data_IF_241952286542
#
_entry.id   IF_241952286542
#
_cell.length_a   1.000
_cell.length_b   1.000
_cell.length_c   1.000
_cell.angle_alpha   90.00
_cell.angle_beta   90.00
_cell.angle_gamma   90.00
#
_symmetry.space_group_name_H-M   'P 1'
#
loop_
_entity.id
_entity.type
_entity.pdbx_description
1 polymer ?
#
# COMPACT_ATOMS: atom_id res chain seq x y z
N UNK A 1 -18.42 0.73 11.53
CA UNK A 1 -17.80 0.13 10.81
C UNK A 1 -16.37 0.17 11.89
N UNK A 2 -15.78 -0.86 12.74
CA UNK A 2 -15.07 -1.32 13.50
C UNK A 2 -14.10 -1.76 12.50
N UNK A 3 -12.59 -1.83 13.33
CA UNK A 3 -11.41 -2.16 12.39
C UNK A 3 -11.55 -3.05 11.26
N UNK A 4 -11.94 -4.74 11.72
CA UNK A 4 -12.32 -5.71 11.31
C UNK A 4 -12.84 -5.81 9.78
N UNK A 5 -13.80 -5.15 10.15
CA UNK A 5 -14.34 -4.67 8.23
C UNK A 5 -13.47 -4.07 7.31
N UNK A 6 -12.81 -2.39 7.76
CA UNK A 6 -11.52 -2.66 7.15
C UNK A 6 -10.50 -3.13 6.41
N UNK A 7 -10.27 -3.75 7.54
CA UNK A 7 -9.63 -4.88 6.62
C UNK A 7 -10.16 -5.46 5.84
N UNK A 8 -11.33 -6.44 6.48
CA UNK A 8 -12.03 -6.72 5.14
C UNK A 8 -12.20 -6.40 3.78
N UNK A 9 -12.09 -5.44 4.48
CA UNK A 9 -12.46 -4.17 2.75
C UNK A 9 -11.07 -4.52 2.06
N UNK A 10 -9.97 -4.15 2.45
CA UNK A 10 -9.14 -3.95 1.99
C UNK A 10 -8.94 -5.47 1.42
N UNK A 11 -9.14 -6.31 2.21
CA UNK A 11 -9.23 -7.91 1.51
C UNK A 11 -9.90 -7.60 -0.12
N UNK A 12 -11.05 -7.30 0.06
CA UNK A 12 -12.07 -6.86 -1.30
C UNK A 12 -11.57 -6.37 -1.82
N UNK A 13 -10.65 -5.25 -1.95
CA UNK A 13 -10.60 -3.78 -2.87
C UNK A 13 -8.61 -4.84 -3.42
N UNK A 14 -8.40 -5.34 -2.70
CA UNK A 14 -7.10 -6.31 -3.08
C UNK A 14 -7.85 -7.21 -4.41
N UNK A 15 -8.37 -8.10 -4.07
CA UNK A 15 -9.15 -9.07 -4.71
C UNK A 15 -9.84 -8.03 -6.29
N UNK A 16 -10.25 -6.74 -5.97
CA UNK A 16 -10.56 -5.72 -7.07
C UNK A 16 -9.62 -5.19 -8.08
N UNK A 17 -8.34 -4.55 -7.31
CA UNK A 17 -6.97 -4.51 -7.92
C UNK A 17 -6.76 -5.43 -8.87
N UNK A 18 -6.41 -6.67 -8.63
CA UNK A 18 -5.65 -7.92 -9.25
C UNK A 18 -6.48 -8.41 -10.07
N UNK A 19 -8.44 -8.25 -10.12
CA UNK A 19 -8.89 -8.91 -11.17
C UNK A 19 -9.21 -7.57 -12.21
N UNK A 20 -9.40 -6.56 -12.32
CA UNK A 20 -8.69 -5.25 -13.41
C UNK A 20 -7.60 -4.66 -13.06
N UNK A 21 -6.51 -5.49 -13.15
CA UNK A 21 -5.41 -5.12 -13.47
C UNK A 21 -4.70 -5.58 -14.98
N UNK A 22 -4.02 -4.89 -15.73
CA UNK A 22 -3.66 -3.51 -15.72
C UNK A 22 -4.24 -2.40 -15.82
N UNK A 23 -5.52 -2.02 -16.00
CA UNK A 23 -6.76 -1.45 -16.52
C UNK A 23 -6.43 -0.09 -15.54
N UNK A 24 -5.62 0.66 -15.68
CA UNK A 24 -5.60 2.35 -14.73
C UNK A 24 -6.79 2.88 -14.23
N UNK A 25 -7.94 2.70 -14.89
CA UNK A 25 -9.30 3.47 -14.21
C UNK A 25 -9.72 2.27 -13.40
N UNK A 26 -10.09 1.24 -13.36
CA UNK A 26 -10.76 0.63 -12.28
C UNK A 26 -9.41 0.38 -11.57
N UNK A 27 -8.02 0.09 -11.67
CA UNK A 27 -7.17 0.03 -10.60
C UNK A 27 -6.80 1.19 -9.56
N UNK A 28 -7.13 2.23 -10.40
CA UNK A 28 -7.10 3.58 -10.01
C UNK A 28 -8.52 3.93 -8.36
N UNK A 29 -9.49 3.65 -9.03
CA UNK A 29 -10.88 3.18 -8.20
C UNK A 29 -10.24 2.31 -6.86
N UNK A 30 -10.20 1.00 -7.56
CA UNK A 30 -10.23 0.01 -6.05
C UNK A 30 -9.10 0.95 -5.12
N UNK A 31 -7.50 0.90 -5.66
CA UNK A 31 -6.55 1.29 -5.14
C UNK A 31 -7.04 2.65 -4.24
N UNK A 32 -7.41 3.72 -4.32
CA UNK A 32 -8.35 4.75 -3.67
C UNK A 32 -8.69 3.87 -2.60
N UNK A 33 -9.93 3.32 -2.80
CA UNK A 33 -10.82 2.87 -1.70
C UNK A 33 -10.02 1.98 -0.78
N UNK A 34 -8.87 1.11 -1.21
CA UNK A 34 -8.18 0.65 -0.52
C UNK A 34 -7.09 1.65 0.42
N UNK A 35 -6.29 2.28 0.37
CA UNK A 35 -5.79 3.44 0.75
C UNK A 35 -6.76 4.16 1.73
N UNK A 36 -8.08 4.55 1.43
CA UNK A 36 -8.93 5.16 2.84
C UNK A 36 -9.06 4.27 4.05
N UNK A 37 -9.63 2.89 3.04
CA UNK A 37 -9.75 1.84 4.45
C UNK A 37 -8.24 1.52 5.13
N UNK A 38 -7.28 1.50 4.66
CA UNK A 38 -6.01 1.60 5.67
C UNK A 38 -5.92 2.85 6.28
N UNK A 39 -6.49 3.70 5.86
CA UNK A 39 -5.97 5.41 6.77
C UNK A 39 -6.99 5.16 7.84
N UNK A 40 -8.27 4.91 7.32
CA UNK A 40 -9.80 4.68 9.05
C UNK A 40 -9.44 3.74 9.57
N UNK A 41 -8.29 2.99 9.10
CA UNK A 41 -8.01 1.73 10.25
C UNK A 41 -6.74 2.38 11.25
N UNK A 42 -6.07 3.00 11.07
CA UNK A 42 -4.98 3.74 11.64
C UNK A 42 -5.88 4.86 12.54
N UNK A 43 -6.78 5.42 12.26
CA UNK A 43 -7.52 6.47 13.26
C UNK A 43 -8.52 5.38 14.24
N UNK A 44 -9.05 4.72 13.46
CA UNK A 44 -9.50 3.83 14.93
C UNK A 44 -8.27 2.61 15.74
N UNK A 45 -8.04 2.36 15.40
CA UNK A 45 -6.60 2.46 16.85
C UNK A 45 -6.76 3.37 17.75
N UNK A 46 -6.54 4.41 17.54
CA UNK A 46 -6.87 5.29 18.49
C UNK A 46 -8.44 5.76 18.95
N UNK A 47 -8.90 5.52 17.87
CA UNK A 47 -10.72 5.05 19.03
C UNK A 47 -10.72 4.54 19.49
N UNK A 48 -10.06 3.27 19.58
CA UNK A 48 -9.98 2.50 20.69
C UNK A 48 -9.20 2.70 22.03
N UNK A 49 -8.00 3.25 21.88
CA UNK A 49 -7.04 3.85 22.60
C UNK A 49 -7.79 4.93 23.05
N UNK A 50 -8.62 5.62 22.78
CA UNK A 50 -9.49 7.10 23.51
C UNK A 50 -10.51 6.48 24.39
N UNK A 51 -10.77 5.88 24.03
CA UNK A 51 -11.88 4.97 24.61
C UNK A 51 -11.36 4.61 25.80
N UNK A 52 -10.59 3.52 25.75
CA UNK A 52 -10.13 3.04 26.65
C UNK A 52 -9.32 4.01 27.57
N UNK A 53 -8.55 4.41 27.46
CA UNK A 53 -7.66 5.20 28.33
C UNK A 53 -8.50 6.89 28.97
N UNK A 54 -9.66 6.42 28.50
CA UNK A 54 -10.70 7.79 28.66
C UNK A 54 -10.45 9.27 28.51
N UNK A 55 -10.05 9.22 27.47
CA UNK A 55 -9.78 10.78 26.65
C UNK A 55 -11.12 11.55 26.26
N UNK A 56 -11.90 10.81 25.88
CA UNK A 56 -12.57 11.44 25.39
C UNK A 56 -12.88 12.74 24.32
N UNK A 57 -11.84 11.88 23.37
CA UNK A 57 -11.99 13.42 22.17
C UNK A 57 -13.16 13.22 21.34
N UNK A 58 -14.27 14.04 21.10
CA UNK A 58 -15.23 14.25 20.09
C UNK A 58 -14.51 14.47 18.62
N UNK A 59 -15.48 13.77 17.03
CA UNK A 59 -14.81 13.72 16.47
C UNK A 59 -14.25 13.18 15.60
N UNK A 60 -13.58 13.30 14.73
CA UNK A 60 -12.30 12.82 13.98
C UNK A 60 -10.93 12.28 15.10
N UNK A 61 -10.77 11.39 15.28
CA UNK A 61 -9.62 11.26 16.42
C UNK A 61 -8.05 10.64 15.26
N UNK A 62 -7.85 11.66 15.32
CA UNK A 62 -5.80 11.32 14.67
C UNK A 62 -5.07 11.30 15.67
N UNK A 63 -4.11 10.29 15.25
CA UNK A 63 -2.86 10.34 16.28
C UNK A 63 -2.52 11.92 16.66
N UNK A 64 -2.66 13.32 15.99
CA UNK A 64 -2.02 13.99 16.58
C UNK A 64 -3.06 14.69 17.61
N UNK A 65 -4.26 14.78 17.55
CA UNK A 65 -5.19 15.11 18.18
C UNK A 65 -4.88 14.13 19.63
N UNK A 66 -5.13 12.62 19.59
CA UNK A 66 -4.86 11.85 20.88
C UNK A 66 -3.65 12.31 21.69
N UNK A 67 -2.57 13.04 20.80
CA UNK A 67 -1.31 12.95 21.93
C UNK A 67 -1.34 14.12 22.17
N UNK A 68 -2.35 15.38 21.33
CA UNK A 68 -2.38 16.55 22.26
C UNK A 68 -3.04 16.37 23.64
N UNK A 69 -4.58 15.96 23.27
CA UNK A 69 -5.67 15.81 24.54
C UNK A 69 -4.82 14.94 25.62
N UNK A 70 -3.86 13.61 25.68
CA UNK A 70 -3.43 13.00 26.35
C UNK A 70 -2.59 13.68 27.11
N UNK A 71 -1.48 14.96 26.51
CA UNK A 71 -0.63 16.21 27.43
C UNK A 71 -1.66 16.78 27.92
N UNK A 72 -2.80 17.21 27.58
CA UNK A 72 -4.07 18.29 28.22
C UNK A 72 -4.27 18.04 29.37
N UNK A 73 -4.38 16.35 29.44
CA UNK A 73 -4.97 15.56 30.59
C UNK A 73 -3.73 15.25 31.66
N UNK A 74 -2.93 15.31 31.02
CA UNK A 74 -1.51 14.60 31.48
C UNK A 74 -1.21 12.93 31.90
N UNK A 75 -1.77 12.76 31.25
CA UNK A 75 -2.17 10.96 30.81
C UNK A 75 -1.01 10.32 30.16
N UNK A 76 -0.14 10.45 31.09
CA UNK A 76 1.39 9.53 30.90
C UNK A 76 1.26 8.05 30.16
N UNK A 77 -0.23 6.95 30.67
CA UNK A 77 -0.23 6.03 29.79
C UNK A 77 -0.40 5.99 28.29
N UNK A 78 -1.55 7.11 28.05
CA UNK A 78 -1.93 7.46 26.66
C UNK A 78 -0.76 7.86 25.98
N UNK A 79 -0.16 9.19 26.49
CA UNK A 79 1.32 9.55 25.95
C UNK A 79 2.57 8.41 25.65
N UNK A 80 2.74 7.78 26.64
CA UNK A 80 3.55 6.24 26.20
C UNK A 80 2.71 5.59 25.04
N UNK A 81 1.58 5.46 25.05
CA UNK A 81 1.21 4.54 24.04
C UNK A 81 1.59 5.28 22.94
N UNK A 82 1.16 6.45 22.44
CA UNK A 82 1.24 7.23 21.19
C UNK A 82 2.93 7.21 20.77
N UNK A 83 3.75 7.12 21.33
CA UNK A 83 4.89 7.22 21.15
C UNK A 83 5.46 6.05 20.96
N UNK A 84 5.02 5.01 22.11
CA UNK A 84 4.95 3.40 21.06
C UNK A 84 4.97 2.92 19.70
N UNK A 85 3.33 3.66 19.72
CA UNK A 85 2.56 3.50 18.66
C UNK A 85 3.95 4.08 17.22
N UNK A 86 4.18 5.29 17.33
CA UNK A 86 4.87 6.24 16.64
C UNK A 86 6.14 5.36 16.27
N UNK A 87 7.02 4.85 17.01
CA UNK A 87 7.94 3.93 17.15
C UNK A 87 7.59 2.94 16.00
N UNK A 88 6.77 1.79 16.73
CA UNK A 88 6.47 0.49 16.24
C UNK A 88 5.68 0.99 14.25
N UNK A 89 4.94 1.61 14.23
CA UNK A 89 4.75 2.05 12.75
C UNK A 89 6.13 2.59 11.57
N UNK A 90 6.96 3.29 12.35
CA UNK A 90 8.30 3.41 11.64
C UNK A 90 9.19 2.20 11.30
N UNK A 91 9.01 0.84 12.30
CA UNK A 91 9.48 -0.03 12.37
C UNK A 91 9.22 -0.86 11.22
N UNK A 92 7.41 -1.02 11.10
CA UNK A 92 6.81 -1.69 10.47
C UNK A 92 7.04 -1.41 8.93
N UNK A 93 7.55 0.24 8.37
CA UNK A 93 8.08 0.95 7.57
C UNK A 93 8.94 1.22 7.13
N UNK A 94 10.32 0.32 7.79
CA UNK A 94 11.36 0.42 7.01
C UNK A 94 11.60 -0.68 5.36
N UNK A 95 10.92 -1.55 5.26
CA UNK A 95 10.85 -2.16 4.51
C UNK A 95 10.85 -1.40 3.02
N UNK A 96 10.76 -1.47 1.38
CA UNK A 96 10.03 -1.11 0.38
C UNK A 96 8.84 -0.73 0.46
N UNK A 97 8.01 -1.59 0.76
CA UNK A 97 6.75 -1.99 0.32
C UNK A 97 5.54 -1.54 1.72
N UNK A 98 6.06 -1.70 2.46
CA UNK A 98 5.32 -0.96 3.72
C UNK A 98 6.06 0.62 3.26
N UNK A 99 6.96 1.35 3.22
CA UNK A 99 7.51 2.51 3.73
C UNK A 99 7.27 3.68 2.53
N UNK A 100 6.94 2.56 0.76
CA UNK A 100 5.68 3.03 0.26
C UNK A 100 4.27 3.28 0.69
N UNK A 101 3.72 2.16 1.07
CA UNK A 101 2.52 2.77 1.61
C UNK A 101 2.34 3.75 2.60
N UNK A 102 2.84 4.12 3.44
CA UNK A 102 3.04 5.13 4.20
C UNK A 102 3.22 6.41 3.45
N UNK A 103 4.32 6.44 2.40
CA UNK A 103 4.61 7.47 1.23
C UNK A 103 3.16 7.83 0.78
N UNK A 104 2.33 6.89 0.00
CA UNK A 104 1.28 6.97 -0.92
C UNK A 104 0.58 7.51 0.31
N UNK A 105 0.06 7.01 1.43
CA UNK A 105 -0.80 7.58 2.08
C UNK A 105 -0.87 9.06 2.69
N UNK A 106 0.10 9.46 2.80
CA UNK A 106 1.02 10.73 3.26
C UNK A 106 0.69 11.77 2.21
N UNK A 107 0.71 11.24 0.79
CA UNK A 107 0.81 11.89 -0.47
C UNK A 107 -0.74 12.32 -0.74
N UNK A 108 -1.47 10.93 -0.42
CA UNK A 108 -3.03 11.07 -0.66
C UNK A 108 -4.15 11.78 0.11
N UNK A 109 -3.64 12.57 1.93
CA UNK A 109 -3.41 12.92 2.92
C UNK A 109 -3.28 14.27 2.51
N UNK A 110 -2.49 15.02 1.88
CA UNK A 110 -2.00 16.37 1.36
C UNK A 110 -2.85 16.38 -0.37
N UNK A 111 -2.70 16.04 -1.13
CA UNK A 111 -2.80 16.19 -2.15
C UNK A 111 -4.64 15.84 -2.67
N UNK A 112 -5.33 15.28 -2.24
CA UNK A 112 -6.32 13.56 -1.84
C UNK A 112 -6.39 13.39 -3.12
N UNK A 113 -5.50 13.11 -3.90
CA UNK A 113 -5.41 12.52 -5.34
C UNK A 113 -4.51 11.38 -4.82
N UNK A 114 -4.39 10.65 -5.57
CA UNK A 114 -2.66 9.39 -5.82
C UNK A 114 -2.37 10.26 -7.30
N UNK A 115 -0.83 9.46 -7.46
CA UNK A 115 -0.44 10.01 -8.49
C UNK A 115 -0.34 9.23 -9.81
N UNK A 116 -0.37 9.06 -10.53
CA UNK A 116 -0.46 8.48 -12.20
C UNK A 116 -0.44 7.26 -12.08
N UNK A 117 -0.94 6.32 -12.29
CA UNK A 117 -0.63 5.11 -12.67
C UNK A 117 -0.51 4.41 -14.01
N UNK A 118 1.16 3.62 -13.90
CA UNK A 118 1.19 3.88 -15.45
C UNK A 118 1.09 1.91 -15.60
N UNK A 119 0.89 1.47 -16.68
CA UNK A 119 1.19 0.21 -17.14
C UNK A 119 2.32 -0.18 -17.61
N UNK A 120 2.82 -1.26 -16.70
CA UNK A 120 4.81 -1.87 -17.29
C UNK A 120 4.56 -3.57 -17.14
N UNK A 121 5.05 -4.33 -17.99
CA UNK A 121 5.30 -5.57 -17.87
C UNK A 121 6.33 -5.68 -17.52
N UNK A 122 6.20 -7.30 -16.58
CA UNK A 122 7.25 -7.45 -15.66
C UNK A 122 6.91 -8.88 -15.93
N UNK A 123 8.01 -9.52 -15.68
CA UNK A 123 8.83 -11.38 -15.40
C UNK A 123 7.64 -11.60 -14.26
N UNK A 124 6.77 -12.49 -14.78
CA UNK A 124 5.80 -13.80 -13.72
C UNK A 124 6.34 -14.10 -12.20
N UNK A 125 7.34 -14.45 -11.97
CA UNK A 125 8.60 -14.91 -11.54
C UNK A 125 9.15 -13.41 -11.35
N UNK A 126 9.34 -12.84 -9.35
CA UNK A 126 9.87 -11.58 -9.26
C UNK A 126 11.83 -12.47 -8.93
N UNK A 127 12.08 -11.80 -8.98
CA UNK A 127 13.85 -11.44 -8.45
C UNK A 127 14.13 -10.00 -8.29
N UNK A 128 14.64 -10.05 -6.62
CA UNK A 128 15.27 -8.55 -6.83
C UNK A 128 15.82 -7.46 -7.19
N UNK A 129 16.36 -7.47 -8.65
CA UNK A 129 17.03 -6.67 -9.20
C UNK A 129 16.29 -6.94 -10.97
N UNK A 130 15.10 -7.32 -10.88
CA UNK A 130 14.63 -7.49 -11.97
C UNK A 130 14.47 -6.13 -12.57
N UNK A 131 14.09 -5.99 -13.87
CA UNK A 131 13.29 -5.08 -15.06
C UNK A 131 11.87 -4.70 -14.52
N UNK A 132 11.23 -3.34 -14.77
CA UNK A 132 10.14 -3.34 -15.13
C UNK A 132 10.01 -2.46 -16.75
N UNK A 133 9.53 -2.32 -17.32
CA UNK A 133 9.18 -1.74 -18.66
C UNK A 133 8.06 -0.86 -19.02
N UNK A 134 7.67 0.14 -19.22
CA UNK A 134 6.64 0.84 -19.42
C UNK A 134 5.98 0.40 -20.81
N UNK A 135 4.91 -0.01 -20.95
CA UNK A 135 4.34 0.45 -21.52
C UNK A 135 3.28 1.18 -21.93
N UNK A 136 3.13 2.15 -23.18
CA UNK A 136 2.38 3.05 -23.69
C UNK A 136 1.13 2.45 -24.59
N UNK A 137 -0.05 3.01 -23.90
CA UNK A 137 -1.26 2.58 -24.57
C UNK A 137 -2.23 3.47 -25.15
N UNK A 138 -3.36 3.52 -25.73
CA UNK A 138 -3.83 4.62 -26.27
C UNK A 138 -4.85 4.08 -24.78
N UNK A 139 -5.30 5.77 -23.90
CA UNK A 139 -6.54 5.38 -22.96
C UNK A 139 -7.03 6.65 -23.23
N UNK A 140 -8.99 6.00 -23.12
CA UNK A 140 -10.08 6.86 -23.44
C UNK A 140 -10.51 7.06 -21.65
N UNK A 141 -10.16 7.84 -21.68
CA UNK A 141 -10.76 8.85 -20.09
C UNK A 141 -10.01 7.65 -18.85
N UNK A 142 -8.76 7.97 -19.33
CA UNK A 142 -8.12 7.33 -18.24
C UNK A 142 -8.19 4.97 -18.34
N UNK A 143 -9.13 4.87 -19.42
CA UNK A 143 -9.43 3.65 -19.40
C UNK A 143 -9.07 3.03 -20.68
N UNK A 144 -8.49 1.86 -19.88
CA UNK A 144 -7.86 0.67 -21.59
C UNK A 144 -8.86 0.71 -22.15
N UNK A 145 -8.75 1.40 -23.79
CA UNK A 145 -10.19 0.79 -24.05
C UNK A 145 -9.82 -0.27 -25.07
N UNK A 146 -9.26 -1.31 -25.26
CA UNK A 146 -9.12 -2.29 -26.27
C UNK A 146 -8.25 -3.05 -25.51
N UNK A 147 -8.37 -4.39 -24.91
CA UNK A 147 -6.96 -5.28 -24.71
C UNK A 147 -5.92 -5.75 -25.88
N UNK A 148 -7.03 -5.77 -27.20
CA UNK A 148 -6.06 -5.97 -28.14
C UNK A 148 -5.19 -5.21 -28.37
N UNK A 149 -5.32 -3.95 -28.01
CA UNK A 149 -3.88 -2.45 -27.91
C UNK A 149 -3.26 -2.97 -27.24
N UNK A 150 -2.98 -3.40 -25.86
CA UNK A 150 -2.26 -3.69 -24.97
C UNK A 150 -1.94 -5.03 -25.12
N UNK A 151 -2.24 -6.34 -25.76
CA UNK A 151 -1.64 -7.42 -26.42
C UNK A 151 -0.84 -7.04 -27.61
N UNK A 152 -0.79 -6.18 -28.40
CA UNK A 152 0.03 -5.67 -29.78
C UNK A 152 1.30 -4.94 -28.89
N UNK A 153 0.87 -3.92 -27.88
CA UNK A 153 1.83 -3.04 -27.89
C UNK A 153 3.06 -4.44 -26.66
N UNK A 154 2.59 -4.97 -25.83
CA UNK A 154 3.62 -5.81 -25.45
C UNK A 154 4.12 -6.45 -26.47
N UNK A 155 3.78 -7.37 -27.19
CA UNK A 155 3.88 -8.25 -28.50
C UNK A 155 5.35 -7.01 -29.22
N UNK A 156 5.15 -6.54 -29.10
CA UNK A 156 6.25 -5.14 -29.96
C UNK A 156 6.78 -4.82 -28.62
N UNK A 157 7.15 -4.78 -27.29
CA UNK A 157 7.91 -4.39 -26.89
C UNK A 157 9.15 -5.79 -25.77
N UNK A 158 8.15 -7.03 -26.19
CA UNK A 158 8.36 -8.10 -25.48
C UNK A 158 10.28 -8.14 -25.87
N UNK A 159 10.34 -8.84 -27.32
CA UNK A 159 11.85 -9.08 -27.17
C UNK A 159 12.85 -8.17 -26.80
N UNK A 160 12.66 -7.06 -26.90
CA UNK A 160 13.52 -5.65 -26.63
C UNK A 160 13.16 -6.52 -24.46
N UNK A 161 12.60 -6.38 -23.83
CA UNK A 161 12.43 -6.71 -21.95
C UNK A 161 12.94 -8.05 -22.31
N UNK A 162 12.63 -9.52 -23.22
CA UNK A 162 13.11 -10.62 -22.64
C UNK A 162 14.98 -10.46 -22.91
N UNK A 163 15.41 -9.65 -23.93
CA UNK A 163 17.09 -9.38 -23.99
C UNK A 163 17.81 -8.95 -22.28
N UNK A 164 16.74 -7.67 -21.78
CA UNK A 164 17.38 -6.64 -21.23
C UNK A 164 17.62 -7.29 -19.69
N UNK A 165 16.39 -8.22 -19.53
CA UNK A 165 15.95 -9.56 -18.31
C UNK A 165 16.87 -10.47 -17.76
N UNK A 166 17.07 -10.73 -19.28
CA UNK A 166 17.46 -12.44 -19.40
C UNK A 166 19.02 -11.90 -19.16
N UNK A 167 20.05 -10.69 -19.56
CA UNK A 167 20.77 -10.55 -19.12
C UNK A 167 21.28 -10.15 -17.68
N UNK A 168 20.84 -9.84 -17.00
CA UNK A 168 20.56 -9.13 -15.80
C UNK A 168 20.63 -10.10 -15.07
N UNK A 169 19.52 -11.34 -15.11
CA UNK A 169 19.19 -12.87 -14.60
C UNK A 169 20.78 -14.02 -14.53
N UNK A 170 21.01 -13.78 -16.00
CA UNK A 170 21.93 -14.76 -16.05
C UNK A 170 23.84 -14.06 -15.50
N UNK A 171 23.97 -12.83 -15.24
CA UNK A 171 24.66 -12.50 -14.69
C UNK A 171 24.41 -12.61 -12.57
N UNK A 172 23.39 -12.93 -12.83
CA UNK A 172 22.97 -13.21 -11.11
C UNK A 172 22.89 -14.86 -10.95
N UNK A 173 23.16 -15.66 -11.93
CA UNK A 173 22.31 -17.28 -12.66
C UNK A 173 21.42 -17.49 -11.46
N UNK A 174 20.45 -16.44 -12.19
CA UNK A 174 18.93 -16.57 -11.78
C UNK A 174 18.19 -16.95 -13.51
N UNK A 175 16.98 -17.37 -13.47
CA UNK A 175 16.22 -18.64 -14.21
C UNK A 175 15.81 -17.38 -15.24
N UNK A 176 16.23 -18.24 -16.36
CA UNK A 176 15.43 -16.97 -17.91
C UNK A 176 14.31 -16.90 -17.67
N UNK A 177 13.87 -15.76 -18.37
CA UNK A 177 12.42 -14.74 -18.69
C UNK A 177 12.21 -15.87 -20.30
N UNK A 178 11.02 -17.21 -20.17
CA UNK A 178 10.02 -17.01 -21.45
C UNK A 178 8.70 -16.37 -21.64
N UNK A 179 8.65 -16.07 -22.87
CA UNK A 179 7.61 -15.43 -23.50
C UNK A 179 6.55 -15.15 -22.39
N UNK A 180 5.93 -16.60 -22.43
CA UNK A 180 5.02 -16.88 -21.54
C UNK A 180 4.86 -16.85 -19.90
N UNK A 181 5.72 -16.37 -19.71
CA UNK A 181 6.40 -15.79 -18.34
C UNK A 181 6.37 -14.08 -18.34
N UNK A 182 5.96 -13.58 -19.14
CA UNK A 182 5.70 -12.11 -18.46
C UNK A 182 4.33 -11.23 -18.77
N UNK A 183 4.23 -10.70 -17.76
CA UNK A 183 2.24 -10.16 -17.94
C UNK A 183 2.45 -8.55 -17.82
N UNK A 184 1.61 -8.12 -18.23
CA UNK A 184 1.82 -6.69 -17.68
C UNK A 184 1.18 -6.38 -16.41
N UNK A 185 1.00 -5.36 -15.52
CA UNK A 185 0.55 -5.19 -14.17
C UNK A 185 0.46 -3.16 -14.09
N UNK A 186 -0.09 -2.86 -13.11
CA UNK A 186 -0.42 -1.10 -13.17
C UNK A 186 1.04 -0.77 -11.99
N UNK A 187 1.29 -0.06 -12.15
CA UNK A 187 2.49 0.74 -11.15
C UNK A 187 2.32 2.13 -10.98
N UNK A 188 2.57 2.20 -9.58
CA UNK A 188 2.62 3.89 -9.09
C UNK A 188 3.86 4.69 -9.43
N UNK A 189 3.73 5.33 -10.41
CA UNK A 189 4.71 6.96 -10.62
C UNK A 189 5.05 7.40 -9.37
N UNK A 190 5.96 7.58 -8.30
CA UNK A 190 6.24 8.23 -7.24
C UNK A 190 7.34 9.53 -7.47
N UNK A 191 8.07 9.39 -9.13
CA UNK A 191 8.56 10.30 -9.17
C UNK A 191 10.41 9.85 -8.74
N UNK A 192 10.69 8.81 -7.93
CA UNK A 192 11.87 8.42 -7.24
C UNK A 192 12.30 7.46 -8.01
N UNK A 193 12.47 7.39 -8.97
CA UNK A 193 12.65 6.09 -9.91
C UNK A 193 12.46 4.81 -9.41
N UNK A 194 11.51 5.00 -8.17
CA UNK A 194 10.74 2.84 -7.88
C UNK A 194 9.52 3.16 -8.69
N UNK A 195 9.04 2.85 -9.80
CA UNK A 195 8.06 2.42 -9.87
C UNK A 195 7.49 0.78 -8.77
N UNK A 196 6.37 1.11 -8.08
CA UNK A 196 5.58 -0.06 -7.20
C UNK A 196 4.40 -0.52 -7.90
N UNK A 197 4.51 -1.30 -8.16
CA UNK A 197 3.38 -2.07 -8.34
C UNK A 197 2.12 -2.57 -7.33
N UNK A 198 1.20 -2.00 -7.66
CA UNK A 198 -0.02 -1.59 -7.09
C UNK A 198 -0.34 -2.93 -6.39
N UNK A 199 -0.38 -3.85 -6.64
CA UNK A 199 -1.56 -5.39 -6.66
C UNK A 199 -0.05 -5.83 -5.54
N UNK A 200 0.61 -5.76 -5.84
CA UNK A 200 1.08 -6.47 -4.40
C UNK A 200 2.15 -5.71 -3.37
N UNK A 201 2.09 -4.68 -3.45
CA UNK A 201 2.24 -3.46 -2.32
C UNK A 201 1.10 -3.50 -1.63
N UNK A 202 -0.13 -3.58 -2.26
CA UNK A 202 -1.63 -3.83 -1.61
C UNK A 202 -0.99 -5.33 -0.72
N UNK A 203 -0.91 -6.09 -1.42
CA UNK A 203 -1.02 -7.41 -0.70
C UNK A 203 -0.52 -7.53 0.39
N UNK A 204 0.99 -7.32 0.46
CA UNK A 204 1.89 -7.16 1.36
C UNK A 204 1.53 -6.31 2.64
N UNK A 205 0.97 -5.14 2.23
CA UNK A 205 0.54 -4.41 3.34
C UNK A 205 -0.78 -5.06 4.43
N UNK A 206 -1.55 -5.72 3.95
CA UNK A 206 -2.65 -6.03 4.82
C UNK A 206 -1.98 -7.01 5.94
N UNK A 207 -1.18 -7.65 6.02
CA UNK A 207 -0.01 -8.51 7.21
C UNK A 207 0.18 -7.38 8.08
N UNK A 208 0.95 -6.17 7.69
CA UNK A 208 1.47 -5.26 8.16
C UNK A 208 0.13 -4.47 9.34
N UNK A 209 -0.61 -3.81 8.51
CA UNK A 209 -1.61 -3.41 9.42
C UNK A 209 -2.55 -4.35 10.19
N UNK A 210 -2.33 -5.59 10.38
CA UNK A 210 -3.15 -6.65 10.88
C UNK A 210 -2.28 -6.92 12.19
N UNK A 211 -0.68 -6.90 11.95
CA UNK A 211 0.20 -6.92 13.18
C UNK A 211 -0.01 -5.58 13.52
N UNK A 212 -0.28 -4.07 13.17
CA UNK A 212 -0.33 -2.83 13.82
C UNK A 212 -1.95 -2.80 14.71
N UNK A 213 -2.32 -3.33 14.28
CA UNK A 213 -4.16 -3.37 15.30
C UNK A 213 -3.58 -4.67 16.02
N UNK A 214 -3.01 -5.63 16.06
CA UNK A 214 -3.17 -6.87 17.31
C UNK A 214 -2.27 -6.06 17.95
N UNK A 215 -0.71 -5.51 17.84
CA UNK A 215 -0.25 -5.20 18.47
C UNK A 215 -0.43 -3.99 19.67
N UNK A 216 -1.58 -3.15 18.39
CA UNK A 216 -2.15 -1.91 19.39
C UNK A 216 -2.75 -2.45 20.63
N UNK A 217 -3.80 -2.84 20.16
CA UNK A 217 -4.44 -3.73 21.95
C UNK A 217 -3.83 -4.34 22.62
N UNK A 218 -2.77 -5.08 22.29
CA UNK A 218 -1.60 -5.77 23.57
C UNK A 218 -1.10 -4.39 24.00
N UNK A 219 -1.02 -3.59 23.46
CA UNK A 219 -0.42 -1.67 23.98
C UNK A 219 -1.31 -1.43 25.02
N UNK A 220 -2.63 -1.16 24.38
CA UNK A 220 -3.52 -0.53 25.24
C UNK A 220 -3.77 -1.48 26.38
N UNK A 221 -3.90 -2.64 26.23
CA UNK A 221 -4.50 -3.55 27.52
C UNK A 221 -3.12 -3.00 28.87
N UNK A 222 -2.13 -3.50 28.40
CA UNK A 222 -0.70 -3.11 29.24
C UNK A 222 -1.02 -2.03 30.47
N UNK A 223 -1.35 -1.06 29.59
CA UNK A 223 -1.17 -0.07 29.76
C UNK A 223 -2.33 0.74 30.60
N UNK A 224 -3.39 -0.06 30.68
CA UNK A 224 -4.61 0.15 30.70
C UNK A 224 -5.01 -1.15 32.16
N UNK A 225 -4.05 -1.63 32.13
CA UNK A 225 -4.12 -2.86 33.47
C UNK A 225 -3.29 -2.32 34.41
N UNK A 226 -2.50 -1.80 34.22
CA UNK A 226 -1.18 -1.01 35.74
C UNK A 226 -1.86 0.05 36.24
N UNK A 227 -3.28 -0.29 37.03
CA UNK A 227 -3.67 0.60 38.10
C UNK A 227 -2.96 -0.26 39.54
#
# INVERSE_FOLDING_TARGET
MNIEEKIKNCEIYLKQIKKYDPDPFYVNHFFNEFLDSVMNTYDDIFKEADRDFGLFIAGKITKKKFYEKAKMKNDENAIKFSEWFSQKFNQEHESPYPNFMKKICEFKSKSKKIPEIKIMIRASDRYKDDINQQIKVNLSNEKLRMKEELDIEIKRQLPIFLEIINHKRNEKNEPKVGQNQVIASAFLDMGDDIDIEIAYASEIYIPVMKRLVDESRVKIKELVTWK
#
